data_IF_571432307400
#
_entry.id   IF_571432307400
#
_cell.length_a   1.000
_cell.length_b   1.000
_cell.length_c   1.000
_cell.angle_alpha   90.00
_cell.angle_beta   90.00
_cell.angle_gamma   90.00
#
_symmetry.space_group_name_H-M   'P 1'
#
loop_
_entity.id
_entity.type
_entity.pdbx_description
1 polymer ?
#
# COMPACT_ATOMS: atom_id res chain seq x y z
N UNK A 1 -6.37 9.51 4.69
CA UNK A 1 -7.66 9.35 3.95
C UNK A 1 -7.61 8.10 3.03
N UNK A 2 -6.79 8.48 1.85
CA UNK A 2 -6.82 7.42 1.02
C UNK A 2 -6.04 5.86 1.46
N UNK A 3 -4.86 6.12 2.83
CA UNK A 3 -4.50 4.99 3.40
C UNK A 3 -5.66 4.30 3.99
N UNK A 4 -6.79 4.83 4.67
CA UNK A 4 -7.56 4.04 4.90
C UNK A 4 -8.41 3.08 4.25
N UNK A 5 -8.78 4.10 2.95
CA UNK A 5 -9.34 3.09 1.97
C UNK A 5 -8.59 2.25 0.97
N UNK A 6 -7.25 2.46 1.15
CA UNK A 6 -6.74 0.95 0.33
C UNK A 6 -6.28 -0.21 1.33
N UNK A 7 -6.32 0.05 2.65
CA UNK A 7 -6.28 -1.19 4.01
C UNK A 7 -7.86 -1.72 3.61
N UNK A 8 -8.90 -0.97 3.41
CA UNK A 8 -10.53 -1.51 3.46
C UNK A 8 -10.18 -2.20 2.01
N UNK A 9 -9.51 -1.78 1.19
CA UNK A 9 -9.67 -2.62 -0.44
C UNK A 9 -9.02 -3.55 0.02
N UNK A 10 -7.71 -3.62 0.60
CA UNK A 10 -6.79 -5.35 0.96
C UNK A 10 -7.38 -6.40 1.97
N UNK A 11 -8.18 -5.58 3.04
CA UNK A 11 -9.17 -6.74 3.79
C UNK A 11 -10.70 -6.98 2.91
N UNK A 12 -10.78 -6.57 1.92
CA UNK A 12 -11.72 -7.15 0.68
C UNK A 12 -11.66 -8.51 1.03
N UNK A 13 -12.80 -10.13 1.66
CA UNK A 13 -12.76 -11.17 0.96
C UNK A 13 -11.69 -11.38 -0.23
N UNK A 14 -13.12 -10.59 -1.54
CA UNK A 14 -12.16 -10.92 -2.87
C UNK A 14 -10.71 -10.44 -3.48
N UNK A 15 -10.19 -9.66 -2.51
CA UNK A 15 -8.72 -9.06 -2.78
C UNK A 15 -7.73 -9.62 -1.95
N UNK A 16 -8.17 -10.15 -0.70
CA UNK A 16 -7.49 -10.64 0.11
C UNK A 16 -7.66 -12.64 0.15
N UNK A 17 -8.43 -12.71 -0.69
CA UNK A 17 -8.52 -14.09 -0.75
C UNK A 17 -7.73 -14.29 -1.91
N UNK A 18 -7.55 -13.51 -3.44
CA UNK A 18 -6.71 -13.85 -4.44
C UNK A 18 -5.49 -13.13 -3.75
N UNK A 19 -4.78 -12.44 -3.36
CA UNK A 19 -3.69 -12.48 -2.80
C UNK A 19 -2.88 -13.31 -2.02
N UNK A 20 -4.33 -14.29 -0.97
CA UNK A 20 -3.80 -15.29 -0.53
C UNK A 20 -3.54 -16.33 -1.60
N UNK A 21 -4.35 -16.69 -2.52
CA UNK A 21 -4.14 -17.56 -3.40
C UNK A 21 -2.94 -17.35 -4.46
N UNK A 22 -2.87 -16.36 -4.67
CA UNK A 22 -1.67 -16.12 -6.18
C UNK A 22 0.25 -16.47 -5.04
N UNK A 23 0.07 -15.79 -3.66
CA UNK A 23 1.46 -15.46 -3.54
C UNK A 23 1.63 -16.64 -1.71
N UNK A 24 0.47 -17.43 -1.69
CA UNK A 24 0.94 -18.10 0.03
C UNK A 24 0.69 -19.32 -0.92
N UNK A 25 1.89 -20.27 -0.24
CA UNK A 25 1.99 -21.74 -1.08
C UNK A 25 1.10 -22.27 -0.22
N UNK A 26 0.66 -21.99 1.08
CA UNK A 26 -0.18 -23.21 1.83
C UNK A 26 -1.83 -23.17 1.25
N UNK A 27 -1.87 -22.24 0.11
CA UNK A 27 -2.80 -22.05 -0.34
C UNK A 27 -3.50 -22.62 -1.81
N UNK A 28 -2.16 -23.22 -2.15
CA UNK A 28 -1.73 -23.93 -3.34
C UNK A 28 -2.81 -24.61 -3.80
N UNK A 29 -2.83 -25.66 -3.12
CA UNK A 29 -4.18 -26.57 -3.67
C UNK A 29 -5.54 -25.73 -3.04
N UNK A 30 -6.12 -24.99 -2.91
CA UNK A 30 -7.25 -24.38 -2.27
C UNK A 30 -7.91 -23.44 -3.28
N UNK A 31 -9.11 -23.84 -3.94
CA UNK A 31 -10.07 -23.06 -4.79
C UNK A 31 -9.51 -21.85 -4.42
N UNK A 32 -9.85 -20.75 -4.74
CA UNK A 32 -9.95 -19.05 -4.41
C UNK A 32 -11.38 -19.14 -4.00
N UNK A 33 -12.34 -19.48 -4.58
CA UNK A 33 -14.16 -19.31 -4.20
C UNK A 33 -14.05 -19.97 -2.93
N UNK A 34 -13.27 -21.00 -2.64
CA UNK A 34 -13.26 -21.65 -1.31
C UNK A 34 -12.60 -20.86 0.02
N UNK A 35 -11.43 -19.72 -0.71
CA UNK A 35 -10.68 -19.12 0.08
C UNK A 35 -11.45 -17.86 0.59
N UNK A 36 -12.09 -17.21 -0.55
CA UNK A 36 -12.80 -15.93 -0.35
C UNK A 36 -14.19 -16.66 1.03
N UNK A 37 -14.87 -18.07 0.37
CA UNK A 37 -15.61 -17.89 1.74
C UNK A 37 -14.98 -18.44 2.86
N UNK A 38 -14.08 -19.08 3.57
CA UNK A 38 -13.19 -19.19 4.62
C UNK A 38 -13.35 -17.39 5.02
N UNK A 39 -12.95 -16.63 4.45
CA UNK A 39 -12.98 -14.92 4.67
C UNK A 39 -14.45 -14.48 5.01
N UNK A 40 -15.48 -15.18 4.16
CA UNK A 40 -16.43 -14.22 4.40
C UNK A 40 -17.38 -14.98 5.21
N UNK A 41 -17.05 -16.37 5.56
CA UNK A 41 -17.45 -17.74 6.57
C UNK A 41 -17.68 -17.33 8.19
N UNK A 42 -19.62 -17.54 8.04
CA UNK A 42 -19.78 -16.95 9.11
C UNK A 42 -19.64 -16.93 10.65
N UNK A 43 -19.69 -15.88 11.42
CA UNK A 43 -19.97 -15.62 12.59
C UNK A 43 -21.02 -17.20 13.81
N UNK A 44 -21.51 -17.63 13.21
CA UNK A 44 -22.86 -18.75 13.17
C UNK A 44 -22.83 -19.89 14.43
N UNK A 45 -20.89 -20.30 14.22
CA UNK A 45 -20.18 -21.34 15.67
C UNK A 45 -19.51 -19.96 16.50
N UNK A 46 -19.46 -20.03 17.89
CA UNK A 46 -18.85 -19.35 18.28
C UNK A 46 -17.41 -19.50 17.95
N UNK A 47 -16.89 -18.35 17.42
CA UNK A 47 -15.30 -18.00 17.16
C UNK A 47 -15.44 -18.72 15.86
N UNK A 48 -15.32 -17.87 14.65
CA UNK A 48 -14.49 -18.11 13.56
C UNK A 48 -13.23 -18.60 13.54
N UNK A 49 -13.04 -19.88 13.66
CA UNK A 49 -11.55 -20.66 14.15
C UNK A 49 -10.86 -20.43 12.78
N UNK A 50 -11.52 -20.71 11.38
CA UNK A 50 -11.10 -20.66 9.94
C UNK A 50 -10.55 -19.29 9.61
N UNK A 51 -10.99 -17.85 9.91
CA UNK A 51 -10.41 -16.65 9.29
C UNK A 51 -10.89 -15.71 10.85
N UNK A 52 -9.72 -14.68 11.05
CA UNK A 52 -9.88 -13.98 11.79
C UNK A 52 -8.84 -12.61 11.68
N UNK A 53 -9.69 -11.32 11.54
CA UNK A 53 -8.91 -10.10 10.95
C UNK A 53 -8.18 -9.89 12.67
N UNK A 54 -7.24 -9.85 13.10
CA UNK A 54 -6.52 -9.52 14.22
C UNK A 54 -6.20 -8.07 14.93
N UNK A 55 -6.58 -7.81 15.78
CA UNK A 55 -6.06 -6.36 16.22
C UNK A 55 -4.24 -5.64 15.17
N UNK A 56 -4.84 -4.78 14.74
CA UNK A 56 -3.57 -4.41 13.93
C UNK A 56 -2.50 -3.93 14.94
N UNK A 57 -2.81 -3.56 15.81
CA UNK A 57 -1.71 -3.06 16.77
C UNK A 57 -0.98 -4.66 17.84
N UNK A 58 -0.22 -4.51 17.47
CA UNK A 58 0.62 -5.45 18.67
C UNK A 58 1.66 -4.60 19.33
N UNK A 59 1.37 -4.28 20.87
CA UNK A 59 1.70 -4.01 21.92
C UNK A 59 2.71 -4.40 22.53
N UNK A 60 4.29 -4.68 22.72
CA UNK A 60 4.98 -5.89 23.66
C UNK A 60 5.20 -5.10 24.81
N UNK A 61 5.21 -5.44 26.18
CA UNK A 61 5.86 -4.71 27.21
C UNK A 61 7.56 -4.74 27.25
N UNK A 62 7.75 -3.11 27.37
CA UNK A 62 8.99 -2.85 27.44
C UNK A 62 9.50 -3.18 25.72
N UNK A 63 9.17 -3.38 25.03
CA UNK A 63 9.23 -3.99 23.11
C UNK A 63 8.73 -2.83 22.31
N UNK A 64 7.51 -2.07 23.23
CA UNK A 64 6.63 -0.92 22.22
C UNK A 64 5.91 -1.80 21.51
N UNK A 65 5.30 -0.55 20.67
CA UNK A 65 4.32 -1.01 19.88
C UNK A 65 4.39 -0.65 18.54
N UNK A 66 4.14 -1.61 17.39
CA UNK A 66 3.72 -2.03 16.68
C UNK A 66 2.32 -1.90 15.58
N UNK A 67 2.16 -1.00 14.72
CA UNK A 67 0.94 -0.98 13.87
C UNK A 67 1.27 -1.67 12.67
N UNK A 68 0.27 -2.11 12.16
CA UNK A 68 0.23 -3.05 10.76
C UNK A 68 -0.86 -2.25 10.40
N UNK A 69 -1.24 -2.97 8.62
CA UNK A 69 -1.91 -2.02 8.42
C UNK A 69 -3.32 -2.84 7.96
N UNK A 70 -3.06 -4.63 7.53
CA UNK A 70 -4.11 -5.51 7.86
C UNK A 70 -3.61 -6.70 8.55
N UNK A 71 -3.66 -6.46 9.32
CA UNK A 71 -3.33 -8.26 10.68
C UNK A 71 -4.08 -9.12 10.19
N UNK A 72 -4.02 -10.63 9.75
CA UNK A 72 -4.89 -11.84 10.10
C UNK A 72 -4.51 -12.85 10.74
N UNK A 73 -5.14 -14.04 10.52
CA UNK A 73 -4.88 -15.22 10.47
C UNK A 73 -6.07 -16.17 9.44
N UNK A 74 -5.73 -17.02 8.88
CA UNK A 74 -6.54 -18.14 8.29
C UNK A 74 -6.37 -19.55 8.08
N UNK A 75 -7.31 -20.50 8.36
CA UNK A 75 -6.73 -22.04 8.57
C UNK A 75 -6.99 -22.60 6.69
N UNK A 76 -6.05 -22.64 6.30
CA UNK A 76 -6.17 -23.53 4.76
C UNK A 76 -6.60 -24.85 4.96
N UNK A 77 -7.27 -25.60 4.26
CA UNK A 77 -7.76 -26.78 4.17
C UNK A 77 -6.33 -27.70 3.44
N UNK A 78 -6.09 -29.02 3.70
CA UNK A 78 -5.17 -29.49 2.63
C UNK A 78 -5.73 -30.88 2.25
N UNK A 79 -4.72 -31.28 1.40
CA UNK A 79 -5.57 -32.64 0.45
C UNK A 79 -5.58 -33.86 1.60
N UNK A 80 -4.94 -33.92 2.57
CA UNK A 80 -4.57 -34.93 3.68
C UNK A 80 -5.96 -35.04 4.39
N UNK A 81 -6.16 -34.16 4.30
CA UNK A 81 -7.36 -33.57 5.58
C UNK A 81 -7.45 -32.54 6.77
N UNK A 82 -5.60 -32.15 7.06
CA UNK A 82 -5.50 -31.25 7.97
C UNK A 82 -5.47 -29.85 7.38
N UNK A 83 -5.56 -28.90 8.57
CA UNK A 83 -5.32 -27.65 7.93
C UNK A 83 -4.19 -27.27 8.89
N UNK A 84 -3.92 -25.93 7.97
CA UNK A 84 -2.72 -25.51 8.11
C UNK A 84 -3.05 -23.75 8.64
N UNK A 85 -2.67 -23.54 9.74
CA UNK A 85 -3.07 -22.05 9.85
C UNK A 85 -2.06 -21.42 9.78
N UNK A 86 -2.11 -19.98 9.14
CA UNK A 86 -0.91 -19.02 8.84
C UNK A 86 -1.68 -18.16 9.30
N UNK A 87 -0.42 -17.29 9.67
CA UNK A 87 -0.92 -15.70 10.08
C UNK A 87 -0.59 -14.44 8.88
N UNK A 88 -1.34 -13.50 8.49
CA UNK A 88 -0.29 -12.57 7.36
C UNK A 88 -0.90 -11.42 7.60
N UNK A 89 0.19 -10.46 7.60
CA UNK A 89 -0.35 -9.23 7.37
C UNK A 89 0.31 -8.48 5.57
N UNK A 90 -0.52 -7.78 5.26
CA UNK A 90 -0.89 -6.83 3.89
C UNK A 90 -0.24 -6.06 4.07
N UNK A 91 0.37 -4.81 3.77
CA UNK A 91 0.69 -3.61 3.99
C UNK A 91 0.94 -2.61 2.51
N UNK A 92 1.07 -1.96 2.81
CA UNK A 92 0.78 -0.98 1.25
C UNK A 92 1.95 0.04 2.09
N UNK A 93 2.47 0.38 1.23
CA UNK A 93 3.65 1.05 0.96
C UNK A 93 3.84 2.23 -0.40
N UNK A 94 3.70 3.53 -0.72
CA UNK A 94 3.30 4.15 -1.48
C UNK A 94 4.97 4.72 -1.96
N UNK A 95 6.14 4.82 -1.01
CA UNK A 95 7.26 5.22 -0.84
C UNK A 95 7.83 4.62 -0.72
N UNK A 96 8.52 3.66 -1.98
CA UNK A 96 9.64 2.64 -1.69
C UNK A 96 10.97 2.93 -0.66
N UNK A 97 11.45 3.99 -0.88
CA UNK A 97 12.66 3.85 0.66
C UNK A 97 11.88 5.68 1.41
N UNK A 98 11.06 5.01 2.32
CA UNK A 98 10.70 6.10 3.43
C UNK A 98 11.72 6.46 4.17
N UNK A 99 13.11 6.15 3.93
CA UNK A 99 14.39 6.35 4.86
C UNK A 99 15.08 5.14 5.43
N UNK A 100 14.45 4.37 5.26
CA UNK A 100 15.36 2.86 5.18
C UNK A 100 14.63 1.77 4.57
N UNK A 101 14.97 0.88 4.00
CA UNK A 101 14.78 -0.38 3.57
C UNK A 101 13.73 -1.14 4.15
N UNK A 102 12.57 -1.34 3.54
CA UNK A 102 10.87 -1.83 3.85
C UNK A 102 11.42 -3.23 3.93
N UNK A 103 12.74 -4.09 3.42
CA UNK A 103 12.48 -5.24 3.47
C UNK A 103 13.60 -5.93 4.98
N UNK A 104 14.02 -4.98 5.55
CA UNK A 104 14.18 -4.44 7.15
C UNK A 104 12.82 -4.45 8.36
N UNK A 105 12.48 -3.41 7.85
CA UNK A 105 11.12 -3.38 8.69
C UNK A 105 10.13 -4.24 8.52
N UNK A 106 10.31 -5.11 7.45
CA UNK A 106 9.36 -6.64 7.31
C UNK A 106 9.84 -7.49 8.40
N UNK A 107 11.33 -8.14 8.46
CA UNK A 107 11.79 -8.96 9.24
C UNK A 107 11.19 -8.54 10.96
N UNK A 108 11.16 -7.28 11.42
CA UNK A 108 11.39 -6.29 12.26
C UNK A 108 9.51 -7.05 12.87
N UNK A 109 8.67 -7.16 11.46
CA UNK A 109 6.89 -7.41 11.63
C UNK A 109 7.04 -9.21 12.03
N UNK A 110 7.77 -9.36 10.60
CA UNK A 110 7.67 -11.51 10.91
C UNK A 110 7.95 -11.96 12.38
N UNK A 111 9.04 -11.04 13.40
CA UNK A 111 9.35 -11.36 14.18
C UNK A 111 7.89 -10.95 15.31
N UNK A 112 7.69 -10.21 15.08
CA UNK A 112 6.41 -9.62 16.41
C UNK A 112 5.73 -10.00 16.34
N UNK A 113 5.04 -10.45 14.91
CA UNK A 113 3.76 -12.08 14.69
C UNK A 113 4.49 -13.18 14.99
N UNK A 114 5.31 -13.71 15.42
CA UNK A 114 5.52 -14.92 15.90
C UNK A 114 5.73 -14.75 17.32
N UNK A 115 6.71 -13.66 17.67
CA UNK A 115 6.24 -13.37 19.22
C UNK A 115 4.73 -13.65 19.95
N UNK A 116 3.76 -12.98 19.42
CA UNK A 116 2.17 -13.17 19.54
C UNK A 116 1.67 -13.86 19.62
N UNK A 117 2.53 -15.02 18.89
CA UNK A 117 1.89 -16.31 18.98
C UNK A 117 1.70 -17.31 20.26
N UNK A 118 2.88 -16.43 21.40
CA UNK A 118 3.16 -16.92 22.66
C UNK A 118 1.58 -16.97 23.65
N UNK A 119 1.81 -18.33 24.10
CA UNK A 119 0.38 -18.58 24.95
C UNK A 119 -1.01 -18.71 24.39
N UNK A 120 -0.88 -18.80 22.35
CA UNK A 120 -2.10 -18.68 21.74
C UNK A 120 -1.75 -19.99 21.02
N UNK A 121 -0.66 -20.04 20.27
CA UNK A 121 -0.44 -21.18 19.26
C UNK A 121 1.03 -21.85 20.12
N UNK A 122 2.02 -21.57 20.44
CA UNK A 122 2.85 -21.93 21.52
C UNK A 122 3.42 -21.41 22.55
N UNK A 123 4.44 -22.21 23.40
CA UNK A 123 4.80 -21.81 24.61
C UNK A 123 6.11 -21.77 24.85
N UNK A 124 6.85 -21.97 26.44
CA UNK A 124 8.26 -22.07 26.36
C UNK A 124 8.81 -23.30 26.76
N UNK A 125 7.49 -24.41 26.43
CA UNK A 125 7.43 -25.76 26.73
C UNK A 125 7.77 -26.91 25.04
N UNK A 126 6.68 -25.81 24.23
CA UNK A 126 6.96 -26.65 23.15
C UNK A 126 6.74 -25.33 21.62
N UNK A 127 8.13 -25.11 21.39
CA UNK A 127 8.15 -24.16 20.21
C UNK A 127 7.32 -24.89 18.71
N UNK A 128 7.65 -26.03 18.99
CA UNK A 128 6.02 -26.69 17.40
C UNK A 128 5.70 -26.12 17.05
N UNK A 129 4.94 -25.66 17.86
CA UNK A 129 2.94 -25.10 17.35
C UNK A 129 2.95 -23.91 16.92
N UNK A 130 4.24 -23.51 16.77
CA UNK A 130 4.29 -21.87 15.80
C UNK A 130 4.25 -22.36 14.75
N UNK A 131 3.27 -20.62 14.30
CA UNK A 131 2.56 -20.98 12.66
C UNK A 131 3.12 -20.21 11.91
N UNK A 132 2.74 -20.43 11.07
CA UNK A 132 4.10 -19.70 10.33
C UNK A 132 3.38 -18.16 9.89
N UNK A 133 4.14 -17.67 9.62
CA UNK A 133 3.80 -15.64 9.35
C UNK A 133 4.26 -15.52 7.81
N UNK A 134 3.53 -14.25 7.50
CA UNK A 134 3.81 -14.07 6.46
C UNK A 134 3.79 -12.42 6.54
N UNK A 135 4.66 -11.67 5.64
CA UNK A 135 4.30 -10.12 5.71
C UNK A 135 4.54 -9.92 3.93
N UNK A 136 3.10 -9.16 3.94
CA UNK A 136 3.01 -9.34 2.19
C UNK A 136 3.24 -7.59 1.82
N UNK A 137 4.22 -6.91 1.67
CA UNK A 137 4.21 -5.39 0.99
C UNK A 137 3.86 -5.04 -0.82
N UNK A 138 3.00 -4.58 -0.44
CA UNK A 138 2.33 -4.14 -2.04
C UNK A 138 2.69 -2.89 -2.25
N UNK A 139 3.53 -2.18 -3.49
CA UNK A 139 3.82 -1.28 -3.26
C UNK A 139 2.86 -0.62 -4.97
N UNK A 140 2.12 0.26 -4.93
CA UNK A 140 0.83 0.14 -5.63
C UNK A 140 1.58 1.47 -7.09
N UNK A 141 3.04 2.44 -6.15
CA UNK A 141 3.58 3.49 -7.04
C UNK A 141 4.98 2.86 -7.16
N UNK A 142 5.51 1.60 -7.41
CA UNK A 142 6.58 1.21 -8.04
C UNK A 142 7.51 2.14 -8.91
N UNK A 143 8.35 2.56 -9.13
CA UNK A 143 9.34 2.71 -10.47
C UNK A 143 8.97 1.99 -11.67
N UNK A 144 9.21 1.76 -12.91
CA UNK A 144 8.45 1.64 -14.01
C UNK A 144 9.57 0.43 -14.41
N UNK A 145 10.64 0.06 -14.11
CA UNK A 145 11.34 -0.82 -14.17
C UNK A 145 11.26 -1.91 -13.38
N UNK A 146 10.24 -1.92 -11.93
CA UNK A 146 10.30 -3.03 -11.35
C UNK A 146 8.70 -3.09 -11.54
N UNK A 147 7.80 -2.64 -12.39
CA UNK A 147 6.41 -3.37 -12.57
C UNK A 147 6.22 -4.40 -12.60
N UNK A 148 5.26 -5.33 -11.63
CA UNK A 148 5.34 -6.49 -11.87
C UNK A 148 5.78 -7.24 -11.20
N UNK A 149 6.91 -6.80 -11.01
CA UNK A 149 8.27 -7.69 -10.06
C UNK A 149 7.43 -8.13 -8.77
N UNK A 150 7.43 -9.23 -8.10
CA UNK A 150 6.86 -10.10 -7.00
C UNK A 150 8.56 -10.76 -6.71
N UNK A 151 8.82 -10.58 -5.33
CA UNK A 151 10.05 -11.02 -4.55
C UNK A 151 9.67 -12.23 -3.49
N UNK A 152 10.10 -13.26 -2.92
CA UNK A 152 9.91 -13.74 -2.04
C UNK A 152 11.21 -13.78 -1.03
N UNK A 153 10.65 -13.94 0.33
CA UNK A 153 12.56 -13.58 0.57
C UNK A 153 11.89 -14.87 2.02
N UNK A 154 12.60 -16.13 2.28
CA UNK A 154 12.45 -16.64 3.07
C UNK A 154 13.26 -18.18 3.26
N UNK A 155 13.29 -18.19 4.49
CA UNK A 155 14.69 -19.72 5.03
C UNK A 155 14.46 -20.65 4.45
N UNK A 156 16.22 -21.25 3.71
CA UNK A 156 16.07 -22.02 3.03
C UNK A 156 17.57 -23.44 4.19
N UNK A 157 17.22 -24.21 4.45
CA UNK A 157 18.30 -24.88 4.90
C UNK A 157 19.67 -24.89 4.04
N UNK A 158 20.48 -24.41 4.31
CA UNK A 158 22.05 -24.88 3.80
C UNK A 158 23.04 -25.78 4.36
N UNK A 159 23.22 -27.00 4.27
CA UNK A 159 24.47 -27.65 4.77
C UNK A 159 25.45 -27.09 4.29
N UNK A 160 25.84 -26.56 5.71
CA UNK A 160 27.93 -26.08 5.57
C UNK A 160 28.74 -27.76 5.87
N UNK A 161 28.26 -28.74 6.74
CA UNK A 161 29.28 -29.92 6.41
C UNK A 161 28.19 -30.74 6.82
N UNK A 162 28.29 -32.06 6.28
CA UNK A 162 27.26 -33.36 6.87
C UNK A 162 26.17 -33.11 5.62
N UNK A 163 25.00 -34.43 6.03
CA UNK A 163 23.93 -34.18 4.66
C UNK A 163 22.56 -34.66 5.59
N UNK A 164 23.00 -33.84 7.09
CA UNK A 164 21.71 -34.49 7.87
C UNK A 164 20.65 -33.19 7.27
N UNK A 165 19.38 -33.40 7.17
CA UNK A 165 18.08 -32.48 6.49
C UNK A 165 16.97 -32.48 7.73
N UNK A 166 17.08 -31.41 8.22
CA UNK A 166 15.54 -30.61 9.17
C UNK A 166 14.17 -31.09 8.50
N UNK A 167 13.39 -31.49 9.35
CA UNK A 167 11.84 -31.04 8.85
C UNK A 167 11.47 -29.46 8.28
N UNK A 168 11.13 -29.75 7.11
CA UNK A 168 10.84 -28.27 6.73
C UNK A 168 10.17 -27.05 7.75
N UNK A 169 8.57 -28.29 8.03
CA UNK A 169 7.88 -26.94 9.44
C UNK A 169 9.06 -27.04 10.82
N UNK A 170 10.20 -27.32 10.71
CA UNK A 170 11.02 -27.18 12.11
C UNK A 170 11.65 -25.52 11.57
N UNK A 171 12.00 -25.45 10.77
CA UNK A 171 12.47 -24.02 9.72
C UNK A 171 11.92 -22.75 8.89
N UNK A 172 10.64 -23.67 8.84
CA UNK A 172 9.97 -22.49 7.67
C UNK A 172 8.84 -21.91 8.98
N UNK A 173 9.41 -20.94 9.22
CA UNK A 173 8.61 -20.32 10.30
C UNK A 173 7.81 -18.37 9.74
N UNK A 174 8.77 -18.27 8.48
CA UNK A 174 8.48 -16.84 8.06
C UNK A 174 8.67 -16.91 6.52
N UNK A 175 7.48 -15.66 5.92
CA UNK A 175 8.19 -15.56 4.46
C UNK A 175 7.71 -13.79 4.44
N UNK A 176 8.92 -13.13 3.58
CA UNK A 176 8.22 -12.04 3.44
C UNK A 176 8.10 -12.04 1.81
N UNK A 177 7.07 -11.10 1.26
CA UNK A 177 6.63 -11.12 -0.19
C UNK A 177 6.45 -9.42 -0.62
N UNK A 178 7.32 -9.37 -1.21
CA UNK A 178 7.48 -7.61 -1.97
C UNK A 178 6.69 -8.00 -3.29
N UNK A 179 5.51 -6.91 -3.89
CA UNK A 179 4.51 -7.11 -4.86
C UNK A 179 4.96 -5.56 -5.06
N UNK A 180 5.79 -5.34 -6.37
CA UNK A 180 5.85 -4.04 -7.16
C UNK A 180 4.85 -4.03 -7.99
N UNK A 181 4.50 -2.72 -8.04
CA UNK A 181 2.91 -2.03 -8.94
C UNK A 181 3.51 -1.13 -9.60
N UNK A 182 2.87 -0.81 -10.81
CA UNK A 182 3.14 1.01 -11.36
C UNK A 182 1.85 1.26 -11.66
N UNK A 183 1.81 2.54 -10.68
CA UNK A 183 0.46 3.15 -11.09
C UNK A 183 0.06 3.74 -12.64
N UNK A 184 0.81 3.41 -13.92
CA UNK A 184 0.80 4.12 -15.03
C UNK A 184 1.20 2.74 -15.62
N UNK A 185 0.93 1.46 -15.45
CA UNK A 185 0.93 0.79 -16.02
C UNK A 185 -0.02 0.09 -17.47
N UNK A 186 0.31 0.06 -18.14
CA UNK A 186 -1.15 -0.18 -19.33
C UNK A 186 -1.74 -1.27 -18.95
N UNK A 187 -3.22 -1.28 -18.68
CA UNK A 187 -3.67 -2.43 -18.04
C UNK A 187 -3.46 -3.39 -19.62
N UNK A 188 -3.56 -3.40 -21.09
CA UNK A 188 -3.64 -3.88 -22.06
C UNK A 188 -2.57 -4.83 -21.78
N UNK A 189 -1.18 -4.74 -21.34
CA UNK A 189 -0.04 -5.01 -21.32
C UNK A 189 -0.25 -6.28 -20.01
N UNK A 190 -0.80 -7.54 -19.77
CA UNK A 190 -1.26 -8.55 -19.39
C UNK A 190 0.12 -8.76 -18.12
N UNK A 191 -0.14 -9.18 -16.95
CA UNK A 191 1.28 -9.35 -16.22
C UNK A 191 0.98 -11.05 -16.34
N UNK A 192 2.02 -12.06 -17.64
CA UNK A 192 2.10 -13.16 -17.59
C UNK A 192 1.04 -14.22 -16.31
N UNK A 193 1.67 -14.57 -15.66
CA UNK A 193 0.73 -15.71 -14.50
C UNK A 193 0.39 -15.16 -13.31
N UNK A 194 -0.02 -13.46 -13.08
CA UNK A 194 -0.46 -13.00 -12.00
C UNK A 194 -1.22 -12.13 -12.61
N UNK A 195 -1.82 -11.80 -13.78
CA UNK A 195 -2.52 -10.58 -14.39
C UNK A 195 -4.12 -10.49 -13.34
N UNK A 196 -4.78 -11.80 -12.99
CA UNK A 196 -5.82 -12.20 -12.17
C UNK A 196 -5.82 -11.36 -10.95
N UNK A 197 -4.60 -10.82 -10.61
CA UNK A 197 -4.91 -10.55 -9.17
C UNK A 197 -3.60 -9.14 -9.20
N UNK A 198 -2.46 -9.00 -10.37
CA UNK A 198 -1.81 -7.50 -10.04
C UNK A 198 -2.46 -6.71 -10.70
N UNK A 199 -3.04 -6.81 -12.07
CA UNK A 199 -3.84 -5.74 -12.69
C UNK A 199 -5.16 -4.79 -11.70
N UNK A 200 -5.98 -5.84 -11.25
CA UNK A 200 -6.72 -5.63 -10.10
C UNK A 200 -6.45 -4.75 -9.19
N UNK A 201 -5.41 -4.88 -8.64
CA UNK A 201 -4.75 -4.39 -7.64
C UNK A 201 -4.29 -3.01 -8.03
N UNK A 202 -3.66 -2.77 -9.06
CA UNK A 202 -2.96 -1.31 -9.63
C UNK A 202 -4.39 -0.67 -9.87
N UNK A 203 -5.52 -1.47 -10.30
CA UNK A 203 -6.25 -0.75 -10.45
C UNK A 203 -7.08 -0.17 -9.70
N UNK A 204 -7.38 -1.34 -8.52
CA UNK A 204 -8.51 -0.70 -7.28
C UNK A 204 -7.54 0.52 -6.17
N UNK A 205 -6.56 0.24 -6.09
CA UNK A 205 -5.16 0.82 -5.55
C UNK A 205 -5.20 2.64 -5.79
N UNK A 206 -5.78 2.40 -7.03
CA UNK A 206 -4.97 4.14 -8.23
C UNK A 206 -6.00 4.83 -7.83
N UNK A 207 -6.27 5.92 -7.47
CA UNK A 207 -7.18 6.87 -7.05
C UNK A 207 -7.43 7.85 -8.16
N UNK A 208 -6.68 7.65 -9.46
CA UNK A 208 -6.51 8.22 -10.76
C UNK A 208 -7.38 7.85 -11.63
N UNK A 209 -7.82 6.26 -11.84
CA UNK A 209 -8.55 5.71 -12.65
C UNK A 209 -10.33 6.00 -11.80
N UNK A 210 -11.00 6.63 -12.97
CA UNK A 210 -12.53 6.38 -12.96
C UNK A 210 -13.03 5.33 -12.74
N UNK A 211 -14.23 5.36 -12.21
CA UNK A 211 -15.48 4.44 -11.97
C UNK A 211 -15.63 3.03 -13.27
N UNK A 212 -15.87 3.70 -14.10
CA UNK A 212 -15.76 2.81 -15.56
C UNK A 212 -15.05 1.82 -15.64
N UNK A 213 -14.05 2.54 -15.72
CA UNK A 213 -12.17 1.37 -15.78
C UNK A 213 -12.29 0.27 -14.65
N UNK A 214 -12.66 1.07 -13.53
CA UNK A 214 -12.44 0.05 -12.45
C UNK A 214 -14.06 -0.86 -12.72
N UNK A 215 -14.78 -1.15 -13.06
CA UNK A 215 -15.99 -1.41 -13.13
C UNK A 215 -15.76 -2.64 -14.53
N UNK A 216 -14.99 -2.21 -15.96
CA UNK A 216 -14.61 -2.98 -16.72
C UNK A 216 -13.78 -4.02 -16.22
N UNK A 217 -12.52 -3.40 -14.76
CA UNK A 217 -11.90 -4.46 -14.36
C UNK A 217 -12.75 -5.52 -13.41
N UNK A 218 -13.84 -5.04 -12.68
CA UNK A 218 -14.21 -6.09 -11.92
C UNK A 218 -14.86 -7.02 -12.78
N UNK A 219 -15.63 -6.49 -13.70
CA UNK A 219 -16.57 -7.51 -14.83
C UNK A 219 -15.30 -8.63 -15.40
N UNK A 220 -13.90 -8.40 -15.89
CA UNK A 220 -13.00 -9.00 -16.77
C UNK A 220 -12.43 -9.95 -15.35
N UNK A 221 -12.28 -9.55 -14.51
CA UNK A 221 -11.36 -10.57 -13.51
C UNK A 221 -12.56 -11.24 -12.57
N UNK A 222 -13.95 -10.99 -12.91
CA UNK A 222 -15.41 -12.00 -11.94
C UNK A 222 -14.55 -11.03 -10.12
N UNK A 223 -14.77 -9.90 -10.11
CA UNK A 223 -15.12 -9.59 -8.65
C UNK A 223 -17.09 -9.14 -8.43
N UNK A 224 -17.28 -9.84 -7.28
CA UNK A 224 -18.67 -9.76 -7.65
C UNK A 224 -19.46 -8.45 -6.29
N UNK A 225 -18.27 -8.65 -5.26
CA UNK A 225 -18.89 -7.69 -3.97
C UNK A 225 -18.32 -6.31 -3.73
N UNK A 226 -16.92 -5.50 -4.34
CA UNK A 226 -16.22 -5.09 -3.99
C UNK A 226 -16.24 -3.45 -4.81
N UNK A 227 -17.46 -3.51 -5.42
CA UNK A 227 -17.91 -1.85 -5.71
C UNK A 227 -18.07 -0.65 -4.81
N UNK A 228 -18.74 -0.95 -3.50
CA UNK A 228 -18.63 -0.18 -3.05
C UNK A 228 -17.34 0.47 -2.15
N UNK A 229 -16.39 -0.43 -2.06
CA UNK A 229 -15.31 -0.25 -1.80
C UNK A 229 -14.76 0.82 -2.60
N UNK A 230 -14.18 0.14 -3.84
CA UNK A 230 -14.04 0.44 -5.31
C UNK A 230 -14.52 2.23 -5.26
N UNK A 231 -15.83 2.34 -5.20
CA UNK A 231 -16.72 3.87 -5.31
C UNK A 231 -16.26 4.73 -4.81
N UNK A 232 -16.00 4.36 -3.02
CA UNK A 232 -15.11 5.27 -2.25
C UNK A 232 -13.74 6.22 -2.32
N UNK A 233 -13.16 4.69 -2.99
CA UNK A 233 -12.15 5.47 -3.76
C UNK A 233 -12.02 6.50 -4.75
N UNK A 234 -12.49 6.12 -5.84
CA UNK A 234 -13.02 7.18 -6.98
C UNK A 234 -13.30 8.56 -6.31
N UNK A 235 -14.36 8.80 -5.34
CA UNK A 235 -15.17 9.49 -4.72
C UNK A 235 -13.71 10.58 -4.11
N UNK A 236 -13.13 9.98 -3.12
CA UNK A 236 -12.22 10.82 -2.70
C UNK A 236 -10.96 11.05 -3.63
N UNK A 237 -10.53 10.30 -4.38
CA UNK A 237 -10.24 10.63 -5.86
C UNK A 237 -10.25 12.01 -6.28
N UNK A 238 -11.51 12.21 -6.86
CA UNK A 238 -11.85 12.79 -7.51
C UNK A 238 -12.32 14.42 -6.55
N UNK A 239 -12.69 14.18 -5.11
CA UNK A 239 -12.56 15.58 -4.39
C UNK A 239 -11.33 15.92 -4.07
N UNK A 240 -10.27 15.20 -4.04
CA UNK A 240 -8.85 15.53 -3.94
C UNK A 240 -8.00 16.29 -5.18
N UNK A 241 -8.62 15.90 -6.31
CA UNK A 241 -7.86 16.13 -7.93
C UNK A 241 -8.51 17.89 -8.22
N UNK A 242 -9.96 17.96 -7.25
CA UNK A 242 -10.92 19.04 -7.47
C UNK A 242 -10.12 20.39 -6.31
N UNK A 243 -9.80 19.77 -5.15
CA UNK A 243 -9.16 20.85 -4.16
C UNK A 243 -7.45 21.41 -4.50
N UNK A 244 -6.82 20.39 -5.55
CA UNK A 244 -5.55 20.81 -5.93
C UNK A 244 -5.90 21.23 -6.99
N UNK A 245 -6.76 21.19 -7.87
CA UNK A 245 -7.11 21.92 -9.33
C UNK A 245 -7.19 23.63 -8.96
N UNK A 246 -8.00 23.54 -7.56
CA UNK A 246 -8.55 24.76 -7.20
C UNK A 246 -7.28 26.33 -6.37
N UNK A 247 -6.33 25.26 -5.71
CA UNK A 247 -5.14 25.23 -5.28
C UNK A 247 -4.39 25.63 -6.01
N UNK A 248 -3.73 25.00 -7.07
CA UNK A 248 -3.11 25.24 -8.32
C UNK A 248 -3.22 26.45 -9.14
N UNK A 249 -5.08 26.43 -9.25
CA UNK A 249 -5.37 28.25 -9.61
C UNK A 249 -4.94 28.86 -9.10
N UNK A 250 -5.56 28.69 -7.81
CA UNK A 250 -5.34 30.06 -6.77
C UNK A 250 -3.98 30.52 -7.07
N UNK A 251 -2.89 29.59 -6.66
CA UNK A 251 -1.64 29.59 -6.78
C UNK A 251 -0.69 30.60 -7.82
N UNK A 252 -1.48 29.79 -9.44
CA UNK A 252 -1.11 30.67 -10.56
C UNK A 252 -1.78 32.17 -10.80
N UNK A 253 -2.65 32.05 -10.40
CA UNK A 253 -3.19 33.40 -10.65
C UNK A 253 -2.26 34.42 -9.53
N UNK A 254 -2.10 34.41 -8.28
CA UNK A 254 -1.48 35.14 -7.37
C UNK A 254 0.42 35.32 -8.53
N UNK A 255 1.13 34.08 -8.47
CA UNK A 255 2.03 34.00 -9.55
C UNK A 255 2.15 35.30 -10.67
N UNK A 256 0.85 35.15 -11.65
CA UNK A 256 0.41 35.81 -12.55
C UNK A 256 0.49 37.22 -12.28
N UNK A 257 -0.05 37.79 -11.14
CA UNK A 257 0.10 39.15 -10.78
C UNK A 257 1.49 39.10 -10.40
N UNK A 258 1.84 38.72 -9.78
CA UNK A 258 3.57 38.92 -9.15
C UNK A 258 4.41 39.05 -10.49
N UNK A 259 3.68 38.36 -11.15
CA UNK A 259 4.71 38.47 -12.94
C UNK A 259 4.67 39.88 -13.91
N UNK A 260 3.20 39.71 -13.65
CA UNK A 260 2.38 41.28 -14.44
C UNK A 260 3.05 42.63 -13.79
N UNK A 261 3.15 42.67 -12.33
CA UNK A 261 3.66 43.58 -11.20
C UNK A 261 4.65 43.63 -11.94
N UNK A 262 5.88 42.93 -11.79
CA UNK A 262 7.58 43.29 -12.44
C UNK A 262 7.54 43.63 -13.62
N UNK A 263 6.69 43.18 -14.63
CA UNK A 263 6.79 43.46 -15.78
C UNK A 263 5.86 45.06 -15.69
N UNK A 264 5.33 45.58 -15.23
CA UNK A 264 4.77 46.82 -15.31
C UNK A 264 6.22 47.76 -14.47
N UNK A 265 6.41 47.41 -13.51
CA UNK A 265 7.81 47.84 -12.74
C UNK A 265 8.66 48.34 -14.02
N UNK A 266 9.03 47.17 -14.29
CA UNK A 266 9.98 46.88 -15.77
C UNK A 266 10.15 48.36 -16.74
N UNK A 267 8.87 47.63 -16.92
CA UNK A 267 8.66 49.29 -18.48
C UNK A 267 8.50 50.30 -17.88
N UNK A 268 8.35 50.78 -16.70
CA UNK A 268 7.79 51.77 -15.95
C UNK A 268 9.38 52.58 -15.64
N UNK A 269 10.46 52.08 -15.02
CA UNK A 269 11.52 52.26 -14.90
C UNK A 269 12.26 52.33 -16.42
N UNK A 270 12.00 51.72 -17.10
CA UNK A 270 12.85 52.22 -18.63
C UNK A 270 12.06 53.26 -18.99
N UNK A 271 10.32 53.91 -19.50
CA UNK A 271 10.31 54.79 -19.85
C UNK A 271 10.24 55.72 -19.47
N UNK A 272 10.21 55.93 -17.91
CA UNK A 272 10.65 57.13 -17.13
C UNK A 272 11.78 57.12 -16.50
N UNK A 273 12.63 56.59 -16.61
CA UNK A 273 14.13 56.23 -16.09
C UNK A 273 14.29 56.85 -14.48
N UNK A 274 13.39 55.70 -13.93
CA UNK A 274 13.19 56.22 -12.71
C UNK A 274 13.82 54.85 -11.53
N UNK A 275 14.09 55.24 -10.61
CA UNK A 275 14.00 54.04 -9.54
C UNK A 275 12.91 53.31 -9.39
N UNK A 276 13.58 51.59 -8.92
CA UNK A 276 12.84 51.09 -8.52
C UNK A 276 11.70 51.36 -7.06
N UNK A 277 12.03 52.05 -6.67
CA UNK A 277 11.27 52.40 -5.50
C UNK A 277 10.19 53.29 -5.93
N UNK A 278 10.47 54.53 -6.89
CA UNK A 278 9.60 55.16 -7.09
C UNK A 278 8.73 54.88 -8.12
N UNK A 279 9.15 53.62 -8.90
CA UNK A 279 7.96 52.98 -10.09
C UNK A 279 7.05 52.47 -8.62
N UNK A 280 7.74 51.78 -7.60
CA UNK A 280 6.46 51.00 -6.88
C UNK A 280 6.02 51.94 -6.05
N UNK A 281 6.41 53.00 -5.48
CA UNK A 281 5.32 54.17 -4.98
C UNK A 281 4.26 54.90 -5.88
N UNK A 282 4.65 55.00 -7.45
CA UNK A 282 3.85 55.31 -8.27
C UNK A 282 2.93 54.43 -8.72
N UNK A 283 3.27 53.18 -8.62
CA UNK A 283 2.18 52.12 -8.85
C UNK A 283 1.46 51.99 -7.15
N UNK A 284 1.57 52.70 -6.21
CA UNK A 284 1.28 52.74 -5.29
C UNK A 284 0.93 51.21 -4.35
N UNK A 285 2.07 50.59 -4.57
CA UNK A 285 2.39 48.77 -4.27
C UNK A 285 1.99 49.25 -2.31
N UNK A 286 1.52 48.15 -1.91
CA UNK A 286 1.13 47.93 -0.43
C UNK A 286 3.11 46.93 -0.03
N UNK A 287 2.55 47.13 1.08
CA UNK A 287 4.21 46.15 1.67
C UNK A 287 4.04 45.42 1.56
N UNK A 288 3.13 44.21 1.27
CA UNK A 288 3.64 42.77 0.73
C UNK A 288 3.77 42.26 -0.75
N UNK A 289 3.46 43.67 -1.54
CA UNK A 289 3.80 43.24 -2.88
C UNK A 289 4.91 44.22 -3.22
N UNK A 290 5.51 45.04 -2.53
CA UNK A 290 6.93 45.67 -2.52
C UNK A 290 7.48 44.34 -2.05
N UNK A 291 7.81 43.54 -0.60
CA UNK A 291 8.44 42.54 -0.63
C UNK A 291 8.74 41.53 -1.54
N UNK A 292 7.40 41.29 -2.21
CA UNK A 292 7.67 40.11 -3.72
C UNK A 292 8.20 40.30 -4.78
N UNK A 293 8.15 41.70 -5.21
CA UNK A 293 9.43 42.35 -6.22
C UNK A 293 10.60 43.06 -5.88
N UNK A 294 10.72 42.91 -4.47
CA UNK A 294 12.20 43.28 -4.07
C UNK A 294 13.15 41.53 -3.54
N UNK A 295 12.05 40.74 -3.74
CA UNK A 295 12.61 39.01 -3.70
C UNK A 295 13.41 38.75 -4.32
N UNK A 296 12.38 38.99 -6.29
CA UNK A 296 12.28 38.83 -7.64
C UNK A 296 13.99 39.64 -7.89
N UNK A 297 14.16 40.78 -7.43
CA UNK A 297 15.24 41.66 -7.98
C UNK A 297 16.59 40.81 -7.14
N UNK A 298 16.27 40.63 -6.15
CA UNK A 298 17.51 39.54 -4.88
C UNK A 298 18.45 38.32 -5.30
N UNK A 299 17.09 37.63 -6.23
CA UNK A 299 17.72 36.50 -6.45
C UNK A 299 18.30 36.87 -8.30
#
# INVERSE_FOLDING_TARGET
>A
MIDKLCKRILGHPEILGRIIKGFIKEAEDVSLEEIIELIKGKKDQEGNSYFQQLNNVIDIAHHGRVEFDYLCCINLPQADGTMKRIYLDVEIQNVENPGYAPLTRGNGYLSRMITSQNGKEYDYRNYDGMKKTYVIWIFPQAAKKRDGHVNCYKTNEHNISGSTIERLESYDKSEQIMIYLNKDHDIKDKYEDSDWIKTPLVIFLNNTYDLLIKKEVMKEYGFEEIEKEVKKMCNLGEMIARENIEKGHSMGLVQGQKLERITLIKNMMESLQCSMQRAMDVLKLTADERKDVEEYYKS
#
